data_IF_238494542443
#
_entry.id   IF_238494542443
#
_cell.length_a   1.000
_cell.length_b   1.000
_cell.length_c   1.000
_cell.angle_alpha   90.00
_cell.angle_beta   90.00
_cell.angle_gamma   90.00
#
_symmetry.space_group_name_H-M   'P 1'
#
loop_
_entity.id
_entity.type
_entity.pdbx_description
1 polymer ?
#
# COMPACT_ATOMS: atom_id res chain seq x y z
N UNK A 1 -7.25 7.68 42.07
CA UNK A 1 -6.82 6.35 41.34
C UNK A 1 -8.15 5.90 40.60
N UNK A 2 -7.81 6.46 39.11
CA UNK A 2 -8.52 6.44 37.84
C UNK A 2 -7.91 5.17 36.98
N UNK A 3 -8.95 4.04 37.05
CA UNK A 3 -8.29 2.85 35.96
C UNK A 3 -8.65 3.18 34.14
N UNK A 4 -7.24 2.93 34.35
CA UNK A 4 -7.47 3.19 32.61
C UNK A 4 -7.65 2.14 31.57
N UNK A 5 -8.30 2.46 30.52
CA UNK A 5 -9.02 1.19 29.83
C UNK A 5 -8.10 0.55 28.90
N UNK A 6 -7.89 -0.96 29.39
CA UNK A 6 -7.37 -1.51 28.31
C UNK A 6 -7.82 -1.81 26.98
N UNK A 7 -6.64 -1.52 25.76
CA UNK A 7 -6.93 -0.91 24.52
C UNK A 7 -6.73 -2.65 24.41
N UNK A 8 -7.70 -3.57 24.08
CA UNK A 8 -7.55 -5.19 23.97
C UNK A 8 -8.63 -5.81 22.75
N UNK A 9 -9.30 -4.57 21.88
CA UNK A 9 -10.52 -4.65 21.13
C UNK A 9 -10.32 -4.60 19.46
N UNK A 10 -9.11 -4.62 19.21
CA UNK A 10 -8.66 -4.20 17.80
C UNK A 10 -8.31 -5.72 17.06
N UNK A 11 -7.85 -6.37 18.24
CA UNK A 11 -7.45 -7.67 18.09
C UNK A 11 -8.35 -8.80 17.51
N UNK A 12 -9.56 -8.91 18.48
CA UNK A 12 -10.98 -9.79 18.60
C UNK A 12 -11.69 -9.53 17.05
N UNK A 13 -11.59 -8.36 16.45
CA UNK A 13 -12.10 -7.74 15.53
C UNK A 13 -11.23 -8.59 13.66
N UNK A 14 -10.07 -8.74 13.62
CA UNK A 14 -9.12 -9.05 12.69
C UNK A 14 -9.13 -10.68 12.61
N UNK A 15 -9.69 -11.27 13.81
CA UNK A 15 -9.47 -12.98 13.47
C UNK A 15 -11.09 -13.35 13.03
N UNK A 16 -11.95 -12.77 13.43
CA UNK A 16 -13.25 -12.83 13.13
C UNK A 16 -13.47 -12.79 11.31
N UNK A 17 -13.01 -11.89 10.63
CA UNK A 17 -13.18 -11.87 9.53
C UNK A 17 -12.23 -12.91 8.65
N UNK A 18 -10.97 -13.48 8.90
CA UNK A 18 -10.68 -14.61 8.38
C UNK A 18 -10.68 -15.63 8.25
N UNK A 19 -11.94 -16.00 9.64
CA UNK A 19 -12.62 -17.42 9.49
C UNK A 19 -14.00 -17.58 8.58
N UNK A 20 -14.45 -16.61 8.09
CA UNK A 20 -15.62 -16.54 7.49
C UNK A 20 -14.97 -16.55 6.26
N UNK A 21 -13.89 -15.55 5.79
CA UNK A 21 -13.38 -16.34 4.65
C UNK A 21 -12.97 -17.63 4.07
N UNK A 22 -12.68 -18.12 5.23
CA UNK A 22 -11.89 -19.87 4.86
C UNK A 22 -13.63 -20.73 4.65
N UNK A 23 -14.60 -20.17 5.33
CA UNK A 23 -15.64 -21.51 5.33
C UNK A 23 -16.15 -21.34 4.09
N UNK A 24 -16.07 -19.95 3.32
CA UNK A 24 -17.15 -20.20 1.93
C UNK A 24 -16.03 -20.70 0.97
N UNK A 25 -14.93 -20.73 1.37
CA UNK A 25 -14.23 -21.80 0.34
C UNK A 25 -14.01 -23.39 0.02
N UNK A 26 -14.47 -24.00 0.97
CA UNK A 26 -15.05 -25.10 0.56
C UNK A 26 -16.69 -26.05 0.08
N UNK A 27 -17.63 -25.30 -0.10
CA UNK A 27 -18.55 -25.55 -0.72
C UNK A 27 -19.36 -24.78 -2.54
N UNK A 28 -18.26 -24.81 -3.14
CA UNK A 28 -18.88 -24.15 -4.51
C UNK A 28 -18.88 -25.66 -5.30
N UNK A 29 -20.17 -25.16 -6.29
CA UNK A 29 -20.00 -26.37 -7.50
C UNK A 29 -19.09 -26.22 -8.57
N UNK A 30 -18.66 -27.46 -9.05
CA UNK A 30 -17.71 -27.59 -10.00
C UNK A 30 -18.44 -27.68 -11.52
N UNK A 31 -18.69 -26.04 -11.58
CA UNK A 31 -19.44 -25.68 -13.16
C UNK A 31 -18.04 -25.47 -14.21
N UNK A 32 -17.29 -26.44 -15.30
CA UNK A 32 -16.51 -26.30 -16.06
C UNK A 32 -16.77 -24.64 -16.56
N UNK A 33 -16.13 -23.94 -15.66
CA UNK A 33 -15.81 -22.82 -16.91
C UNK A 33 -14.58 -22.60 -17.75
N UNK A 34 -15.21 -21.83 -18.87
CA UNK A 34 -14.37 -21.67 -19.98
C UNK A 34 -12.51 -20.83 -19.40
N UNK A 35 -11.36 -21.48 -19.71
CA UNK A 35 -10.11 -21.30 -19.30
C UNK A 35 -10.62 -19.62 -19.61
N UNK A 36 -10.15 -19.07 -18.10
CA UNK A 36 -9.53 -17.54 -17.84
C UNK A 36 -8.24 -17.49 -19.13
N UNK A 37 -8.31 -16.55 -19.76
CA UNK A 37 -6.56 -16.65 -20.60
C UNK A 37 -5.84 -15.85 -18.98
N UNK A 38 -4.42 -16.84 -19.51
CA UNK A 38 -3.26 -16.70 -18.09
C UNK A 38 -2.98 -15.17 -17.75
N UNK A 39 -3.12 -14.08 -18.85
CA UNK A 39 -3.35 -12.71 -17.84
C UNK A 39 -4.28 -12.07 -16.44
N UNK A 40 -5.38 -12.82 -16.97
CA UNK A 40 -6.41 -12.30 -15.96
C UNK A 40 -6.03 -12.71 -14.91
N UNK A 41 -4.70 -14.08 -14.52
CA UNK A 41 -4.07 -14.47 -13.24
C UNK A 41 -3.29 -13.84 -13.13
N UNK A 42 -2.67 -12.41 -13.35
CA UNK A 42 -1.71 -11.52 -12.74
C UNK A 42 -1.46 -11.57 -11.50
N UNK A 43 -0.06 -11.51 -10.75
CA UNK A 43 0.08 -11.43 -8.79
C UNK A 43 -0.74 -10.40 -9.14
N UNK A 44 -1.31 -9.91 -8.11
CA UNK A 44 -1.74 -8.60 -7.65
C UNK A 44 -0.42 -7.79 -7.25
N UNK A 45 -0.03 -6.56 -7.34
CA UNK A 45 0.47 -5.63 -7.57
C UNK A 45 1.22 -5.95 -5.42
N UNK A 46 2.28 -5.22 -4.87
CA UNK A 46 2.77 -5.26 -3.77
C UNK A 46 2.00 -4.34 -2.84
N UNK A 47 1.62 -3.41 -3.67
CA UNK A 47 0.43 -2.00 -2.77
C UNK A 47 -1.04 -2.86 -3.45
N UNK A 48 -1.44 -2.44 -2.33
CA UNK A 48 -2.93 -2.97 -2.73
C UNK A 48 -3.97 -2.04 -3.61
N UNK A 49 -3.10 -2.07 -4.51
CA UNK A 49 -3.36 -0.81 -5.49
C UNK A 49 -4.21 -1.46 -6.81
N UNK A 50 -5.57 -1.06 -6.79
CA UNK A 50 -5.98 -2.19 -8.14
C UNK A 50 -5.68 -1.32 -8.87
N UNK A 51 -4.71 -2.18 -9.84
CA UNK A 51 -4.43 -1.80 -11.18
C UNK A 51 -5.85 -1.95 -11.88
N UNK A 52 -6.26 -0.91 -12.80
CA UNK A 52 -7.45 -1.01 -13.66
C UNK A 52 -7.30 -1.85 -14.48
N UNK A 53 -6.95 -3.52 -14.65
CA UNK A 53 -6.62 -4.07 -15.60
C UNK A 53 -8.16 -4.66 -15.96
N UNK A 54 -8.16 -3.97 -17.50
CA UNK A 54 -8.95 -4.51 -18.03
C UNK A 54 -9.04 -5.79 -18.32
N UNK A 55 -10.09 -6.41 -18.11
CA UNK A 55 -10.34 -8.04 -18.67
C UNK A 55 -10.86 -8.37 -19.93
N UNK A 56 -10.22 -8.84 -20.96
CA UNK A 56 -10.57 -9.23 -21.58
C UNK A 56 -12.38 -9.88 -21.20
N UNK A 57 -13.33 -9.21 -21.93
CA UNK A 57 -14.43 -9.97 -21.78
C UNK A 57 -14.45 -10.86 -23.11
N UNK A 58 -14.45 -12.21 -22.37
CA UNK A 58 -14.71 -13.30 -23.06
C UNK A 58 -16.13 -13.35 -23.99
N UNK A 59 -16.31 -13.02 -25.69
CA UNK A 59 -17.17 -12.40 -25.97
C UNK A 59 -18.69 -13.21 -25.94
N UNK A 60 -18.96 -14.36 -25.15
CA UNK A 60 -19.69 -15.11 -24.78
C UNK A 60 -20.78 -14.19 -23.74
N UNK A 61 -20.13 -13.46 -22.72
CA UNK A 61 -20.86 -13.18 -22.11
C UNK A 61 -20.58 -11.63 -21.41
N UNK A 62 -20.38 -10.80 -22.64
CA UNK A 62 -20.45 -9.44 -22.32
C UNK A 62 -21.14 -8.96 -21.28
N UNK A 63 -22.44 -9.72 -21.98
CA UNK A 63 -23.56 -8.44 -21.77
C UNK A 63 -24.09 -9.05 -19.93
N UNK A 64 -23.03 -9.90 -19.16
CA UNK A 64 -23.89 -10.75 -17.94
C UNK A 64 -22.93 -9.71 -16.62
N UNK A 65 -23.76 -9.46 -15.61
CA UNK A 65 -23.24 -8.83 -14.62
C UNK A 65 -21.97 -9.73 -14.09
N UNK A 66 -20.84 -9.50 -13.44
CA UNK A 66 -20.24 -9.74 -12.64
C UNK A 66 -19.81 -9.61 -11.27
N UNK A 67 -19.86 -9.56 -10.22
CA UNK A 67 -19.23 -9.24 -8.96
C UNK A 67 -18.05 -10.06 -8.04
N UNK A 68 -17.50 -9.29 -7.74
CA UNK A 68 -16.17 -9.01 -7.16
C UNK A 68 -15.98 -9.15 -5.80
N UNK A 69 -15.79 -9.50 -4.69
CA UNK A 69 -15.33 -8.96 -3.82
C UNK A 69 -13.40 -9.24 -3.28
N UNK A 70 -12.27 -8.23 -3.32
CA UNK A 70 -11.32 -8.40 -2.99
C UNK A 70 -10.98 -7.14 -1.84
N UNK A 71 -10.11 -8.06 -1.08
CA UNK A 71 -9.31 -7.45 0.35
C UNK A 71 -7.95 -7.67 0.03
N UNK A 72 -7.04 -6.65 0.48
CA UNK A 72 -5.66 -7.03 0.29
C UNK A 72 -5.04 -6.08 1.65
N UNK A 73 -3.75 -6.88 2.10
CA UNK A 73 -3.17 -5.70 3.23
C UNK A 73 -1.33 -5.96 2.60
N UNK A 74 -1.02 -4.72 2.72
CA UNK A 74 0.73 -5.07 3.02
C UNK A 74 1.35 -4.36 3.74
N UNK A 75 1.86 -4.62 4.78
CA UNK A 75 2.88 -4.08 5.70
C UNK A 75 4.16 -4.18 5.91
N UNK A 76 5.11 -3.44 5.29
CA UNK A 76 6.66 -3.74 5.50
C UNK A 76 7.48 -2.44 5.99
N UNK A 77 8.42 -2.72 6.76
CA UNK A 77 9.31 -1.62 7.12
C UNK A 77 10.92 -2.31 7.13
N UNK A 78 11.61 -1.07 7.06
CA UNK A 78 13.04 -1.29 6.43
C UNK A 78 13.84 -1.67 8.01
N UNK A 79 13.49 -1.26 9.14
CA UNK A 79 14.45 -1.01 10.16
C UNK A 79 13.80 -2.01 11.52
N UNK A 80 12.85 -2.73 11.19
CA UNK A 80 11.66 -3.70 11.85
C UNK A 80 10.91 -4.77 11.49
N UNK A 81 10.83 -5.92 11.89
CA UNK A 81 9.54 -6.89 11.71
C UNK A 81 8.47 -5.44 11.64
N UNK A 82 7.78 -6.22 10.31
CA UNK A 82 6.31 -5.51 10.01
C UNK A 82 5.64 -5.59 11.14
N UNK A 83 5.26 -6.44 11.87
CA UNK A 83 4.23 -6.40 13.20
C UNK A 83 4.87 -5.69 13.98
N UNK A 84 6.45 -5.80 14.21
CA UNK A 84 6.59 -4.86 15.79
C UNK A 84 6.85 -2.88 15.27
N UNK A 85 6.64 -2.93 14.43
CA UNK A 85 6.97 -1.28 13.89
C UNK A 85 5.83 -0.62 14.82
N UNK A 86 4.88 -1.21 15.76
CA UNK A 86 4.12 -0.20 16.90
C UNK A 86 4.64 -0.75 18.18
N UNK A 87 5.39 -1.71 18.64
CA UNK A 87 5.63 -2.86 19.30
C UNK A 87 7.18 -1.86 19.91
N UNK A 88 7.87 -2.99 20.51
CA UNK A 88 9.22 -2.14 21.31
C UNK A 88 10.44 -2.03 20.30
N UNK A 89 10.34 -2.65 19.37
CA UNK A 89 11.41 -2.48 18.43
C UNK A 89 12.67 -3.54 18.67
N UNK A 90 12.47 -4.25 19.47
CA UNK A 90 14.10 -5.48 20.04
C UNK A 90 14.98 -6.04 18.44
N UNK A 91 14.04 -6.33 17.34
CA UNK A 91 15.04 -6.48 16.22
C UNK A 91 15.28 -5.03 15.30
N UNK A 92 16.30 -4.63 15.32
CA UNK A 92 15.89 -3.24 15.41
C UNK A 92 17.72 -3.50 14.34
N UNK A 93 17.06 -3.05 12.89
CA UNK A 93 18.46 -3.35 11.94
C UNK A 93 17.76 -2.18 10.65
N UNK A 94 18.13 -1.04 11.03
CA UNK A 94 18.06 0.17 10.58
C UNK A 94 19.21 0.47 9.29
N UNK A 95 18.56 0.24 8.05
CA UNK A 95 19.54 0.63 6.59
C UNK A 95 19.73 2.09 6.80
N UNK A 96 21.37 1.76 6.44
CA UNK A 96 22.28 3.27 5.78
C UNK A 96 21.28 4.36 5.37
N UNK A 97 20.85 5.40 5.22
CA UNK A 97 20.33 6.42 4.74
C UNK A 97 19.01 6.63 4.97
N UNK A 98 17.86 6.67 4.38
CA UNK A 98 16.51 6.79 4.79
C UNK A 98 15.65 5.70 4.98
N UNK A 99 15.55 5.26 6.01
CA UNK A 99 14.69 4.43 6.32
C UNK A 99 12.94 4.52 6.01
N UNK A 100 12.01 3.59 5.83
CA UNK A 100 10.61 3.67 5.18
C UNK A 100 9.95 2.73 6.27
N UNK A 101 8.78 2.68 6.57
CA UNK A 101 7.80 1.78 6.82
C UNK A 101 6.02 1.92 6.09
N UNK A 102 5.93 1.13 5.64
CA UNK A 102 4.41 1.06 4.79
C UNK A 102 3.55 0.21 5.06
N UNK A 103 2.53 0.61 5.61
CA UNK A 103 0.87 -0.11 5.22
C UNK A 103 0.06 0.42 4.09
N UNK A 104 -0.39 -0.46 3.56
CA UNK A 104 -1.44 -0.35 2.89
C UNK A 104 -2.37 -1.33 3.01
N UNK A 105 -3.80 -1.26 2.97
CA UNK A 105 -4.77 -1.71 2.95
C UNK A 105 -5.81 -1.31 1.73
N UNK A 106 -6.69 -2.42 1.42
CA UNK A 106 -8.09 -2.03 0.69
C UNK A 106 -8.72 -3.30 0.66
N UNK A 107 -10.01 -2.59 0.79
CA UNK A 107 -11.29 -3.47 0.06
C UNK A 107 -11.59 -3.39 -0.51
N UNK A 108 -12.87 -3.87 -1.36
CA UNK A 108 -13.50 -3.24 -2.73
C UNK A 108 -14.39 -4.61 -2.63
N UNK A 109 -15.98 -4.16 -2.84
CA UNK A 109 -17.07 -4.38 -3.70
C UNK A 109 -17.67 -4.05 -4.87
N UNK A 110 -17.50 -4.84 -6.14
CA UNK A 110 -17.32 -4.86 -7.42
C UNK A 110 -18.31 -5.33 -8.22
N UNK A 111 -19.32 -4.23 -8.62
CA UNK A 111 -19.54 -4.87 -9.86
C UNK A 111 -19.37 -4.29 -10.96
N UNK A 112 -19.29 -5.49 -12.59
CA UNK A 112 -18.78 -5.25 -13.89
C UNK A 112 -19.49 -5.45 -14.81
N UNK A 113 -19.87 -4.53 -15.91
CA UNK A 113 -20.67 -5.28 -17.31
C UNK A 113 -19.76 -4.17 -17.92
N UNK A 114 -19.70 -5.01 -19.57
CA UNK A 114 -19.39 -4.25 -20.89
C UNK A 114 -18.51 -3.41 -20.73
N UNK A 115 -17.39 -3.63 -19.84
CA UNK A 115 -16.33 -2.58 -19.66
C UNK A 115 -16.61 -1.33 -18.74
N UNK A 116 -17.81 -1.34 -18.15
CA UNK A 116 -18.11 -0.53 -17.10
C UNK A 116 -18.28 -1.33 -15.73
N UNK A 117 -17.69 -0.35 -14.48
CA UNK A 117 -17.36 -1.18 -13.23
C UNK A 117 -18.10 -0.14 -12.10
N UNK A 118 -18.85 -0.04 -11.27
CA UNK A 118 -19.07 -0.04 -10.30
C UNK A 118 -18.47 -0.28 -9.20
N UNK A 119 -17.91 0.48 -7.88
CA UNK A 119 -17.21 -0.28 -6.60
C UNK A 119 -17.27 0.57 -5.31
N UNK A 120 -17.81 -0.03 -4.50
CA UNK A 120 -17.88 0.47 -2.88
C UNK A 120 -16.09 -0.14 -2.55
N UNK A 121 -15.75 1.11 -2.00
CA UNK A 121 -14.13 0.43 -1.83
C UNK A 121 -13.98 1.83 -0.67
N UNK A 122 -13.00 0.66 0.35
CA UNK A 122 -12.33 1.68 1.26
C UNK A 122 -10.67 1.10 1.37
N UNK A 123 -9.85 2.09 1.77
CA UNK A 123 -8.69 2.60 1.54
C UNK A 123 -7.80 2.56 2.81
N UNK A 124 -6.62 2.03 3.59
CA UNK A 124 -5.85 2.92 3.84
C UNK A 124 -4.04 2.79 3.48
N UNK A 125 -3.63 4.01 3.91
CA UNK A 125 -2.29 4.23 3.49
C UNK A 125 -1.39 4.85 4.34
N UNK A 126 -0.27 4.20 4.83
CA UNK A 126 0.50 4.88 5.90
C UNK A 126 2.10 4.56 5.48
N UNK A 127 2.15 5.79 5.37
CA UNK A 127 3.76 6.01 5.05
C UNK A 127 4.74 6.80 5.56
N UNK A 128 5.64 6.06 6.73
CA UNK A 128 6.57 6.84 7.09
C UNK A 128 7.69 6.94 7.02
N UNK A 129 8.51 8.14 7.15
CA UNK A 129 9.59 7.96 5.85
C UNK A 129 10.80 8.83 6.79
N UNK A 130 12.18 8.05 7.58
CA UNK A 130 13.12 9.56 8.16
C UNK A 130 14.53 8.70 7.90
N UNK A 131 15.02 9.71 8.46
CA UNK A 131 16.58 9.44 7.97
C UNK A 131 16.76 8.21 8.99
N UNK A 132 18.38 7.31 9.16
CA UNK A 132 18.18 6.61 10.33
C UNK A 132 18.55 7.21 11.55
N UNK A 133 19.46 8.83 11.65
CA UNK A 133 19.05 8.80 13.00
C UNK A 133 17.74 9.35 13.89
N UNK A 134 16.56 9.10 13.09
CA UNK A 134 15.13 9.44 13.80
C UNK A 134 14.77 8.40 13.78
N UNK A 135 15.41 7.27 13.30
CA UNK A 135 14.80 5.50 13.36
C UNK A 135 15.34 5.15 14.73
N UNK A 136 17.22 5.35 14.85
CA UNK A 136 17.76 5.26 15.74
C UNK A 136 17.32 5.60 17.34
N UNK A 137 17.26 7.16 16.93
CA UNK A 137 16.21 7.91 18.49
C UNK A 137 14.91 7.36 18.89
N UNK A 138 13.89 6.80 17.91
CA UNK A 138 13.09 6.08 18.39
C UNK A 138 13.12 4.65 19.09
N UNK A 139 14.18 3.76 18.60
CA UNK A 139 14.93 2.33 18.87
C UNK A 139 15.39 2.83 20.52
N UNK A 140 16.40 4.15 20.71
CA UNK A 140 16.57 4.12 21.62
C UNK A 140 15.51 4.61 22.66
N UNK A 141 14.33 5.29 22.49
CA UNK A 141 13.50 5.67 23.55
C UNK A 141 12.42 4.31 23.68
N UNK A 142 12.69 3.70 22.67
CA UNK A 142 11.37 2.27 23.21
C UNK A 142 11.98 1.46 23.68
N UNK A 143 13.52 1.12 24.23
CA UNK A 143 14.36 0.27 24.39
C UNK A 143 15.23 1.28 25.98
N UNK A 144 14.57 2.44 26.29
CA UNK A 144 14.87 3.05 27.09
C UNK A 144 16.35 3.04 27.26
N UNK A 145 17.11 3.18 26.26
CA UNK A 145 18.52 3.07 26.18
C UNK A 145 19.29 4.42 26.26
N UNK A 146 20.11 4.55 27.03
CA UNK A 146 20.84 5.82 27.07
C UNK A 146 21.63 5.94 25.76
N UNK A 147 21.85 6.82 24.94
CA UNK A 147 23.09 6.71 23.62
C UNK A 147 24.36 6.97 24.34
N UNK A 148 25.13 6.78 23.25
CA UNK A 148 26.77 6.98 23.67
C UNK A 148 26.77 8.61 23.65
N UNK A 149 28.01 8.93 24.33
CA UNK A 149 28.69 10.33 24.68
C UNK A 149 29.08 11.10 23.82
N UNK A 150 28.29 12.32 22.92
CA UNK A 150 28.68 13.47 22.08
C UNK A 150 27.94 12.86 20.48
N UNK A 151 27.26 11.70 20.71
CA UNK A 151 26.09 11.24 19.86
C UNK A 151 24.96 12.36 19.49
N UNK A 152 24.76 12.27 17.87
CA UNK A 152 24.22 13.65 17.46
C UNK A 152 23.37 12.12 16.13
N UNK A 153 21.87 13.07 16.06
CA UNK A 153 21.63 12.19 15.47
C UNK A 153 20.61 13.28 14.24
N UNK A 154 20.74 13.03 13.16
CA UNK A 154 19.74 13.74 12.62
C UNK A 154 17.61 13.18 12.54
N UNK A 155 16.89 14.09 12.57
CA UNK A 155 15.96 13.75 12.86
C UNK A 155 14.89 14.22 12.23
N UNK A 156 14.85 13.92 11.17
CA UNK A 156 14.39 14.45 10.05
C UNK A 156 13.32 12.86 9.47
N UNK A 157 11.67 13.13 10.05
CA UNK A 157 11.00 12.08 9.66
C UNK A 157 9.54 13.09 9.33
N UNK A 158 8.67 11.94 8.32
CA UNK A 158 7.49 12.30 7.54
C UNK A 158 7.03 11.39 7.78
N UNK A 159 5.66 11.22 7.61
CA UNK A 159 4.70 10.17 8.25
C UNK A 159 3.20 11.34 7.19
N UNK A 160 2.83 10.30 6.45
CA UNK A 160 1.65 10.30 5.62
C UNK A 160 0.96 9.25 5.76
N UNK A 161 -0.57 9.10 6.64
CA UNK A 161 -1.79 8.09 7.11
C UNK A 161 -2.70 8.93 6.59
N UNK A 162 -3.77 8.35 5.60
CA UNK A 162 -5.01 8.46 5.17
C UNK A 162 -5.61 7.38 4.91
N UNK A 163 -7.17 7.41 6.14
CA UNK A 163 -7.95 6.31 6.19
C UNK A 163 -8.92 6.83 5.44
N UNK A 164 -9.66 6.21 3.90
CA UNK A 164 -11.29 6.80 3.33
C UNK A 164 -11.94 5.66 2.92
N UNK A 165 -12.95 5.86 2.73
CA UNK A 165 -13.94 4.92 1.83
C UNK A 165 -14.76 5.67 0.86
N UNK A 166 -14.83 4.82 -0.39
CA UNK A 166 -15.61 5.79 -1.15
C UNK A 166 -16.13 5.14 -2.26
N UNK A 167 -17.26 5.67 -3.33
CA UNK A 167 -18.04 5.10 -4.36
C UNK A 167 -16.87 5.50 -5.64
N UNK A 168 -16.54 4.39 -6.22
CA UNK A 168 -15.45 4.45 -8.03
C UNK A 168 -16.42 3.88 -8.68
N UNK A 169 -16.39 4.67 -9.78
CA UNK A 169 -17.16 4.17 -11.19
C UNK A 169 -15.45 4.51 -12.18
N UNK A 170 -15.74 3.10 -13.37
CA UNK A 170 -14.80 3.07 -14.11
C UNK A 170 -15.34 2.56 -15.61
N UNK A 171 -14.40 2.92 -16.37
CA UNK A 171 -14.67 2.98 -18.05
C UNK A 171 -13.40 1.82 -18.46
N UNK A 172 -13.54 1.08 -19.07
CA UNK A 172 -12.53 0.68 -19.88
C UNK A 172 -12.68 0.60 -21.62
N UNK A 173 -11.82 0.97 -22.23
CA UNK A 173 -12.06 1.11 -23.94
C UNK A 173 -10.51 -0.10 -24.60
N UNK A 174 -11.44 -0.78 -25.93
CA UNK A 174 -10.52 -0.98 -26.65
C UNK A 174 -10.27 0.24 -27.34
N UNK A 175 -8.81 -0.17 -28.22
CA UNK A 175 -8.49 0.92 -29.19
C UNK A 175 -7.98 -0.11 -29.96
N UNK A 176 -7.79 0.28 -31.30
CA UNK A 176 -7.69 -0.60 -32.56
C UNK A 176 -8.85 -1.08 -32.60
N UNK A 177 -8.36 -1.68 -34.34
CA UNK A 177 -10.10 -3.26 -35.01
C UNK A 177 -10.51 -3.46 -33.63
N UNK A 178 -11.55 -3.73 -33.89
CA UNK A 178 -12.53 -4.78 -33.48
C UNK A 178 -11.71 -5.80 -33.36
N UNK A 179 -11.56 -6.97 -32.00
CA UNK A 179 -10.79 -8.14 -32.44
C UNK A 179 -11.93 -8.86 -33.10
N UNK A 180 -11.37 -10.04 -33.86
CA UNK A 180 -12.21 -11.28 -34.46
C UNK A 180 -12.48 -12.06 -33.00
N UNK A 181 -13.96 -12.89 -32.97
CA UNK A 181 -14.60 -13.30 -32.08
C UNK A 181 -13.32 -14.49 -31.63
N UNK A 182 -13.31 -14.05 -29.98
CA UNK A 182 -12.24 -14.66 -29.27
C UNK A 182 -10.92 -14.24 -28.99
N UNK A 183 -10.51 -12.82 -29.87
CA UNK A 183 -9.62 -12.40 -29.71
C UNK A 183 -9.25 -11.18 -28.88
N UNK A 184 -8.22 -11.18 -28.17
CA UNK A 184 -8.30 -9.74 -27.20
C UNK A 184 -7.92 -8.49 -27.40
N UNK A 185 -8.09 -7.14 -27.35
CA UNK A 185 -8.00 -5.59 -28.39
C UNK A 185 -6.12 -6.26 -27.52
N UNK A 186 -5.93 -5.50 -28.94
CA UNK A 186 -4.21 -5.10 -28.40
C UNK A 186 -3.64 -4.20 -27.79
N UNK A 187 -5.01 -3.00 -27.75
CA UNK A 187 -4.68 -2.38 -26.67
C UNK A 187 -6.06 -1.81 -26.00
N UNK A 188 -5.88 -1.61 -24.87
CA UNK A 188 -7.04 -1.44 -23.75
C UNK A 188 -6.70 -0.16 -22.66
N UNK A 189 -7.47 1.06 -22.85
CA UNK A 189 -7.60 2.05 -21.81
C UNK A 189 -8.40 1.85 -20.49
N UNK A 190 -8.09 2.76 -19.49
CA UNK A 190 -8.99 2.54 -18.76
C UNK A 190 -9.01 3.64 -17.76
N UNK A 191 -10.04 4.14 -17.65
CA UNK A 191 -9.81 5.72 -16.56
C UNK A 191 -10.88 5.55 -15.39
N UNK A 192 -10.75 5.58 -14.09
CA UNK A 192 -11.68 5.62 -13.27
C UNK A 192 -11.49 6.98 -12.44
N UNK A 193 -12.84 6.90 -11.63
CA UNK A 193 -12.93 8.42 -10.55
C UNK A 193 -13.69 8.06 -9.29
N UNK A 194 -12.97 8.35 -8.26
CA UNK A 194 -13.73 7.84 -6.82
C UNK A 194 -14.30 8.69 -6.46
N UNK A 195 -15.18 9.23 -5.63
CA UNK A 195 -15.85 9.91 -4.94
C UNK A 195 -15.60 9.16 -3.81
N UNK A 196 -14.89 10.05 -2.64
CA UNK A 196 -14.50 9.41 -1.44
C UNK A 196 -14.78 10.53 0.08
N UNK A 197 -15.21 9.70 0.82
CA UNK A 197 -15.10 10.33 2.32
C UNK A 197 -14.07 10.32 3.11
N UNK A 198 -12.96 10.82 3.30
CA UNK A 198 -12.23 10.57 4.48
C UNK A 198 -12.93 10.51 6.03
N UNK A 199 -11.90 9.25 6.03
CA UNK A 199 -11.89 8.57 8.23
C UNK A 199 -11.27 8.87 8.81
N UNK A 200 -9.99 9.06 8.31
CA UNK A 200 -9.31 9.35 8.78
C UNK A 200 -7.58 10.22 8.23
N UNK A 201 -6.71 11.06 8.97
CA UNK A 201 -5.77 11.79 8.60
C UNK A 201 -5.18 12.08 9.43
N UNK A 202 -3.41 11.49 9.29
CA UNK A 202 -2.27 11.61 10.09
C UNK A 202 -1.21 12.07 9.15
N UNK A 203 -0.79 13.62 9.35
CA UNK A 203 0.25 14.16 9.04
C UNK A 203 1.30 14.43 9.92
N UNK A 204 2.59 13.77 9.74
CA UNK A 204 3.51 15.13 11.27
C UNK A 204 4.91 14.69 9.87
N UNK A 205 5.70 16.36 9.85
CA UNK A 205 6.85 16.36 9.71
C UNK A 205 8.12 16.52 10.69
N UNK A 206 8.87 16.40 11.01
CA UNK A 206 9.55 16.66 11.97
C UNK A 206 11.48 16.93 11.57
N UNK A 207 11.76 17.86 11.30
CA UNK A 207 13.36 18.12 10.93
C UNK A 207 14.29 18.98 12.08
N UNK A 208 15.52 18.36 11.97
CA UNK A 208 16.20 19.26 12.78
C UNK A 208 17.23 18.21 13.24
N UNK A 209 18.14 18.22 14.66
CA UNK A 209 18.71 17.33 15.16
C UNK A 209 18.66 17.16 16.60
N UNK A 210 19.01 16.09 16.76
CA UNK A 210 19.08 15.50 18.55
C UNK A 210 20.89 15.13 18.86
N UNK A 211 20.79 15.82 19.70
CA UNK A 211 22.18 15.41 20.34
C UNK A 211 22.09 14.88 21.35
N UNK A 212 23.46 14.51 21.90
CA UNK A 212 23.26 13.55 23.94
C UNK A 212 24.61 14.36 24.01
N UNK A 213 24.64 14.00 25.41
CA UNK A 213 25.95 14.03 26.33
C UNK A 213 25.56 13.62 27.60
N UNK A 214 26.38 13.26 28.25
CA UNK A 214 26.44 12.63 29.98
C UNK A 214 26.21 13.67 30.44
N UNK A 215 26.72 15.00 30.40
CA UNK A 215 26.33 15.72 31.76
C UNK A 215 25.86 17.17 31.32
N UNK A 216 25.14 16.83 29.78
CA UNK A 216 23.86 17.93 29.91
C UNK A 216 22.61 16.80 29.58
N UNK A 217 22.85 15.92 29.00
CA UNK A 217 21.17 15.25 28.47
C UNK A 217 20.92 15.33 27.14
N UNK A 218 20.04 15.61 26.84
CA UNK A 218 19.32 15.15 25.27
C UNK A 218 19.67 17.24 24.98
N UNK A 219 20.48 17.30 24.06
CA UNK A 219 20.06 18.58 23.33
C UNK A 219 19.31 18.81 21.63
N UNK A 220 18.68 19.51 21.64
CA UNK A 220 17.72 19.56 20.52
C UNK A 220 17.38 20.53 20.01
N UNK A 221 17.79 20.86 18.93
CA UNK A 221 17.18 21.84 17.74
C UNK A 221 16.24 21.54 16.61
N UNK A 222 15.21 21.84 16.40
CA UNK A 222 14.08 20.91 15.12
C UNK A 222 12.98 21.58 15.13
N UNK A 223 12.26 21.71 14.46
CA UNK A 223 10.98 22.31 14.06
C UNK A 223 9.71 20.86 13.81
N UNK A 224 8.94 20.89 14.51
CA UNK A 224 8.02 19.94 14.31
C UNK A 224 6.58 20.08 13.91
N UNK A 225 5.95 19.57 12.95
CA UNK A 225 4.38 20.11 12.23
C UNK A 225 3.64 18.69 12.63
N UNK A 226 2.36 18.56 13.32
CA UNK A 226 1.49 17.96 13.21
C UNK A 226 0.31 17.80 12.87
N UNK A 227 -0.55 17.25 12.08
CA UNK A 227 -2.00 17.21 12.08
C UNK A 227 -2.69 15.78 12.41
N UNK A 228 -3.64 16.34 13.21
CA UNK A 228 -4.58 14.65 13.18
C UNK A 228 -5.85 15.13 13.18
N UNK A 229 -7.06 14.15 12.61
CA UNK A 229 -8.11 14.17 12.31
C UNK A 229 -8.72 13.53 14.09
N UNK A 230 -8.18 12.86 14.83
CA UNK A 230 -8.81 12.34 15.75
C UNK A 230 -8.00 12.62 17.03
N UNK A 231 -7.29 13.40 17.05
CA UNK A 231 -6.70 14.56 18.40
C UNK A 231 -6.81 15.63 18.07
N UNK A 232 -7.20 16.65 19.26
CA UNK A 232 -7.42 18.23 19.65
C UNK A 232 -6.21 18.35 19.90
N UNK A 233 -5.08 19.59 19.10
CA UNK A 233 -3.96 19.75 20.12
C UNK A 233 -4.18 21.12 20.68
N UNK A 234 -3.43 20.89 21.77
CA UNK A 234 -4.23 22.32 22.70
C UNK A 234 -5.55 22.49 22.48
N UNK A 235 -6.29 21.53 22.51
CA UNK A 235 -7.96 21.99 22.75
C UNK A 235 -8.46 22.30 21.32
N UNK A 236 -8.02 22.59 20.41
CA UNK A 236 -8.27 23.78 19.58
C UNK A 236 -8.91 21.91 18.63
N UNK A 237 -10.06 22.41 17.41
CA UNK A 237 -10.59 21.99 16.03
C UNK A 237 -11.29 21.24 16.88
N UNK A 238 -12.10 20.21 16.70
CA UNK A 238 -12.92 19.61 16.25
C UNK A 238 -12.27 18.05 17.22
N UNK A 239 -13.14 17.10 17.58
CA UNK A 239 -12.81 15.77 18.18
C UNK A 239 -12.69 14.77 17.28
N UNK A 240 -13.54 15.24 15.94
CA UNK A 240 -13.30 13.94 14.64
C UNK A 240 -13.40 15.26 13.74
N UNK A 241 -12.37 15.37 12.74
CA UNK A 241 -12.00 15.91 11.55
C UNK A 241 -12.62 14.87 10.69
N UNK A 242 -14.24 15.82 9.13
CA UNK A 242 -14.38 15.09 8.50
C UNK A 242 -13.87 15.56 6.75
N UNK A 243 -13.62 14.49 6.17
CA UNK A 243 -13.39 15.35 4.45
C UNK A 243 -14.05 14.76 3.33
N UNK A 244 -13.93 15.28 2.74
CA UNK A 244 -14.42 14.65 1.51
C UNK A 244 -13.53 15.09 -0.30
N UNK A 245 -13.49 14.30 -1.22
CA UNK A 245 -12.68 14.50 -2.01
C UNK A 245 -13.38 13.54 -3.42
N UNK A 246 -12.09 13.83 -4.26
CA UNK A 246 -12.19 12.67 -4.90
C UNK A 246 -10.73 12.08 -5.68
N UNK A 247 -10.72 11.64 -6.37
CA UNK A 247 -9.66 10.86 -6.91
C UNK A 247 -9.56 10.04 -8.18
N UNK A 248 -8.66 10.25 -9.31
CA UNK A 248 -8.84 9.81 -10.64
C UNK A 248 -7.53 8.38 -10.53
N UNK A 249 -7.92 7.59 -11.31
CA UNK A 249 -6.85 6.49 -11.63
C UNK A 249 -6.81 6.44 -13.12
N UNK A 250 -6.11 6.09 -14.05
CA UNK A 250 -5.86 5.47 -15.20
C UNK A 250 -5.11 4.01 -15.62
N UNK A 251 -4.91 3.46 -16.50
CA UNK A 251 -4.43 2.31 -16.54
C UNK A 251 -4.56 2.39 -18.71
N UNK A 252 -3.73 1.29 -19.00
CA UNK A 252 -2.95 1.17 -20.22
C UNK A 252 -2.75 -0.71 -19.81
N UNK A 253 -3.70 -1.41 -20.61
CA UNK A 253 -3.25 -3.08 -21.27
C UNK A 253 -2.84 -2.64 -22.56
N UNK A 254 -1.22 -3.41 -22.94
CA UNK A 254 -1.12 -2.97 -24.32
C UNK A 254 -0.12 -4.78 -24.58
N UNK A 255 -0.90 -5.21 -25.63
CA UNK A 255 -0.94 -6.65 -25.71
C UNK A 255 -0.25 -7.03 -27.02
N UNK A 256 0.81 -6.55 -27.48
CA UNK A 256 1.46 -6.43 -28.85
C UNK A 256 1.30 -7.91 -29.43
N UNK A 257 1.53 -9.17 -28.97
CA UNK A 257 1.26 -10.50 -29.35
C UNK A 257 0.94 -11.43 -28.58
N UNK A 258 0.39 -12.47 -28.47
CA UNK A 258 0.23 -13.69 -27.74
C UNK A 258 0.98 -14.30 -26.96
N UNK A 259 2.12 -13.94 -26.54
CA UNK A 259 3.12 -14.30 -25.60
C UNK A 259 3.16 -12.64 -25.00
N UNK A 260 3.34 -11.79 -25.00
CA UNK A 260 4.14 -10.74 -24.72
C UNK A 260 2.78 -9.81 -24.15
N UNK A 261 2.61 -9.09 -23.16
CA UNK A 261 1.76 -8.24 -22.41
C UNK A 261 2.19 -7.30 -21.72
N UNK A 262 1.83 -5.81 -21.97
CA UNK A 262 2.45 -4.87 -20.46
C UNK A 262 1.54 -4.12 -19.94
N UNK A 263 1.45 -3.63 -19.03
CA UNK A 263 0.11 -3.09 -17.90
C UNK A 263 0.79 -1.92 -17.46
N UNK A 264 0.33 -1.04 -17.52
CA UNK A 264 0.96 0.56 -16.99
C UNK A 264 -0.29 1.25 -15.95
N UNK A 265 0.03 1.34 -15.01
CA UNK A 265 -1.42 2.31 -14.56
C UNK A 265 -0.50 3.06 -13.78
N UNK A 266 -1.79 4.25 -13.06
CA UNK A 266 -1.70 4.86 -12.10
C UNK A 266 -2.14 5.45 -11.48
N UNK A 267 -2.44 5.76 -10.01
CA UNK A 267 -3.29 5.89 -9.50
C UNK A 267 -3.21 6.58 -8.11
N UNK A 268 -4.47 7.73 -7.98
CA UNK A 268 -4.51 8.93 -7.21
C UNK A 268 -3.93 9.94 -7.82
N UNK A 269 -3.82 9.82 -9.76
CA UNK A 269 -3.06 10.83 -10.37
C UNK A 269 -3.73 12.09 -10.77
N UNK A 270 -4.68 12.67 -10.04
CA UNK A 270 -5.33 14.00 -9.43
C UNK A 270 -6.03 13.04 -8.74
N UNK A 271 -5.69 14.01 -7.25
CA UNK A 271 -6.69 13.93 -5.96
C UNK A 271 -6.86 15.63 -5.61
N UNK A 272 -8.00 15.08 -5.09
CA UNK A 272 -8.40 16.32 -3.99
C UNK A 272 -9.38 16.38 -2.71
N UNK A 273 -8.66 16.61 -2.02
CA UNK A 273 -9.06 16.19 0.08
C UNK A 273 -9.39 17.47 0.12
N UNK A 274 -10.47 17.57 0.68
CA UNK A 274 -11.22 19.16 1.43
C UNK A 274 -10.93 18.49 3.13
N UNK A 275 -10.69 18.99 4.19
CA UNK A 275 -10.68 18.13 5.57
C UNK A 275 -11.16 19.85 6.41
N UNK A 276 -12.10 19.42 6.81
CA UNK A 276 -12.96 20.20 7.94
C UNK A 276 -12.09 20.34 9.09
N UNK A 277 -11.97 21.77 9.94
CA UNK A 277 -11.56 21.51 11.64
C UNK A 277 -10.17 21.02 11.61
N UNK A 278 -9.49 20.24 10.51
CA UNK A 278 -8.01 19.67 10.90
C UNK A 278 -7.38 20.22 12.55
N UNK A 279 -7.19 19.68 13.39
CA UNK A 279 -6.42 20.21 14.40
C UNK A 279 -5.03 20.06 13.67
N UNK A 280 -4.18 21.12 13.75
CA UNK A 280 -2.40 21.22 13.63
C UNK A 280 -1.88 21.87 14.86
N UNK A 281 -0.87 21.13 15.20
CA UNK A 281 0.11 21.91 16.03
C UNK A 281 1.35 21.70 15.19
N UNK A 282 2.46 23.32 15.45
CA UNK A 282 3.16 23.59 14.71
C UNK A 282 4.41 23.69 15.70
N UNK A 283 5.58 23.50 16.47
CA UNK A 283 6.20 23.81 17.14
C UNK A 283 7.70 23.55 16.63
N UNK A 284 8.63 24.88 17.13
CA UNK A 284 9.77 24.54 17.35
C UNK A 284 10.63 24.31 18.54
N UNK A 285 11.22 23.42 18.67
CA UNK A 285 11.76 22.63 20.07
C UNK A 285 13.28 23.11 19.61
N UNK A 286 14.04 23.77 20.95
CA UNK A 286 15.33 24.20 20.80
C UNK A 286 16.22 23.74 22.69
N UNK A 287 16.60 23.12 22.57
CA UNK A 287 17.53 23.17 24.13
C UNK A 287 18.80 24.26 24.54
N UNK A 288 18.83 25.29 23.43
CA UNK A 288 19.60 26.70 23.77
C UNK A 288 18.08 27.66 24.51
N UNK A 289 18.10 27.06 25.54
CA UNK A 289 17.93 28.12 26.86
C UNK A 289 17.81 29.55 27.10
N UNK A 290 19.08 29.64 26.88
CA UNK A 290 19.90 30.88 27.65
C UNK A 290 20.47 31.08 26.39
N UNK A 291 20.45 32.76 26.31
CA UNK A 291 21.46 33.69 26.24
C UNK A 291 21.86 35.30 26.03
N UNK A 292 22.22 35.91 26.07
CA UNK A 292 22.85 37.19 26.71
C UNK A 292 22.67 38.02 25.52
N UNK A 293 21.84 38.83 25.88
CA UNK A 293 21.72 39.80 25.00
C UNK A 293 22.95 41.11 25.04
N UNK A 294 22.34 41.93 23.76
CA UNK A 294 23.76 43.23 23.43
C UNK A 294 23.48 43.93 24.61
N UNK A 295 23.41 43.88 25.77
CA UNK A 295 23.86 44.73 27.07
C UNK A 295 24.60 43.79 27.89
N UNK A 296 24.86 42.81 27.98
CA UNK A 296 25.16 41.56 28.66
C UNK A 296 23.82 40.83 29.73
N UNK A 297 22.46 41.12 29.69
CA UNK A 297 21.88 40.51 30.49
C UNK A 297 21.07 38.97 29.62
N UNK A 298 21.10 38.14 31.19
CA UNK A 298 20.93 36.75 30.67
C UNK A 298 19.45 36.59 30.41
N UNK A 299 19.22 35.83 29.19
CA UNK A 299 17.46 35.79 28.60
C UNK A 299 17.87 34.47 28.68
N UNK A 300 16.62 34.07 28.67
CA UNK A 300 16.41 32.84 28.86
C UNK A 300 14.82 32.71 27.56
N UNK A 301 14.82 31.18 27.20
CA UNK A 301 13.54 31.47 26.55
C UNK A 301 13.10 30.14 26.14
N UNK A 302 11.85 29.95 26.24
CA UNK A 302 11.18 28.31 26.58
C UNK A 302 12.17 27.46 25.62
N UNK A 303 12.05 26.30 25.94
CA UNK A 303 12.49 24.95 25.57
C UNK A 303 11.76 24.24 24.24
N UNK A 304 10.11 24.86 24.01
CA UNK A 304 9.13 24.94 23.34
C UNK A 304 8.86 25.98 23.14
N UNK A 305 8.71 26.42 21.42
CA UNK A 305 7.54 27.61 21.04
C UNK A 305 6.60 26.64 19.88
N UNK A 306 5.80 27.14 20.31
CA UNK A 306 4.88 26.48 19.35
C UNK A 306 3.02 27.02 18.89
N UNK A 307 2.36 26.87 18.14
CA UNK A 307 0.83 27.05 18.02
C UNK A 307 0.00 25.95 17.79
N UNK A 308 -1.36 25.99 18.42
CA UNK A 308 -2.23 25.21 18.22
C UNK A 308 -3.22 25.53 16.92
N UNK A 309 -3.67 25.38 15.84
CA UNK A 309 -4.63 25.74 15.28
C UNK A 309 -5.72 24.77 15.30
N UNK A 310 -6.89 25.18 14.45
CA UNK A 310 -7.78 24.24 13.95
C UNK A 310 -8.17 24.83 12.49
N UNK A 311 -8.57 24.31 11.47
CA UNK A 311 -8.76 25.17 9.97
C UNK A 311 -9.32 23.98 9.34
N UNK A 312 -9.93 24.51 8.04
CA UNK A 312 -10.21 23.54 6.76
C UNK A 312 -8.68 23.59 6.04
N UNK A 313 -8.52 22.43 5.76
CA UNK A 313 -7.32 21.89 4.89
C UNK A 313 -7.58 21.51 3.28
N UNK A 314 -6.35 21.11 2.60
CA UNK A 314 -6.29 20.44 1.47
C UNK A 314 -5.19 19.18 1.74
N UNK A 315 -5.60 18.44 1.06
CA UNK A 315 -4.33 17.34 0.57
C UNK A 315 -4.67 16.82 -0.25
N UNK A 316 -3.53 16.28 -1.14
CA UNK A 316 -3.53 15.23 -1.97
C UNK A 316 -3.10 13.88 -1.75
N UNK A 317 -3.30 12.60 -2.45
CA UNK A 317 -3.09 11.82 -2.01
C UNK A 317 -1.61 11.03 -2.70
N UNK A 318 -0.71 10.56 -2.39
CA UNK A 318 0.26 10.04 -2.87
C UNK A 318 -0.02 9.29 -4.39
N UNK A 319 0.36 9.60 -5.36
CA UNK A 319 0.84 9.17 -6.18
C UNK A 319 1.39 8.02 -6.29
N UNK A 320 0.53 6.91 -7.03
CA UNK A 320 1.00 5.16 -7.01
C UNK A 320 1.29 5.14 -8.64
N UNK A 321 2.55 4.10 -9.03
CA UNK A 321 2.47 4.24 -10.56
C UNK A 321 2.93 2.64 -10.48
N UNK A 322 2.64 1.78 -11.39
CA UNK A 322 3.10 0.61 -11.54
C UNK A 322 3.26 0.27 -12.88
N UNK A 323 3.79 -0.80 -13.67
CA UNK A 323 4.26 -0.89 -14.48
C UNK A 323 4.73 -2.20 -14.47
N UNK A 324 4.11 -3.58 -15.46
CA UNK A 324 4.19 -4.44 -15.54
C UNK A 324 4.78 -5.48 -16.44
N UNK A 325 5.53 -6.46 -16.85
CA UNK A 325 5.28 -7.13 -18.34
C UNK A 325 5.49 -8.57 -18.54
N UNK A 326 4.92 -9.15 -18.85
CA UNK A 326 4.66 -10.81 -18.52
C UNK A 326 4.53 -11.40 -20.15
N UNK A 327 5.68 -12.72 -20.34
CA UNK A 327 5.98 -13.07 -21.08
C UNK A 327 5.09 -14.43 -21.27
N UNK A 328 4.94 -14.85 -21.76
CA UNK A 328 4.03 -16.38 -22.07
C UNK A 328 5.25 -17.45 -22.93
N UNK A 329 5.40 -18.68 -22.02
CA UNK A 329 6.59 -19.33 -22.49
C UNK A 329 5.96 -20.30 -23.52
N UNK A 330 4.71 -20.73 -23.43
CA UNK A 330 4.21 -21.10 -25.03
C UNK A 330 4.53 -20.86 -26.02
N UNK A 331 4.25 -19.14 -25.81
CA UNK A 331 4.60 -18.83 -27.20
C UNK A 331 6.00 -18.61 -28.04
N UNK A 332 6.94 -19.27 -27.25
CA UNK A 332 8.18 -19.30 -27.73
C UNK A 332 7.96 -20.80 -28.49
N UNK A 333 7.41 -21.63 -29.13
CA UNK A 333 7.37 -22.69 -29.79
C UNK A 333 6.87 -22.39 -31.39
N UNK A 334 6.81 -20.82 -31.67
CA UNK A 334 6.71 -20.10 -32.86
C UNK A 334 6.79 -21.18 -33.97
N UNK A 335 5.48 -21.97 -34.48
CA UNK A 335 5.28 -23.06 -35.56
C UNK A 335 5.91 -24.44 -36.16
N UNK A 336 7.65 -24.21 -35.11
CA UNK A 336 8.55 -25.59 -35.97
C UNK A 336 8.20 -26.73 -34.38
N UNK A 337 7.99 -27.56 -35.09
CA UNK A 337 7.43 -29.19 -34.67
C UNK A 337 8.61 -29.53 -34.06
N UNK A 338 9.81 -29.29 -33.65
CA UNK A 338 11.13 -29.61 -33.29
C UNK A 338 11.79 -29.26 -32.08
N UNK A 339 11.02 -27.96 -31.51
CA UNK A 339 11.96 -27.68 -30.13
C UNK A 339 10.53 -27.57 -28.81
N UNK A 340 10.20 -28.52 -28.41
CA UNK A 340 9.18 -28.99 -27.44
C UNK A 340 10.11 -28.37 -26.27
N UNK A 341 8.88 -27.29 -25.77
CA UNK A 341 9.07 -26.56 -24.45
C UNK A 341 8.60 -27.83 -23.77
N UNK A 342 9.09 -28.15 -22.55
CA UNK A 342 8.91 -29.33 -21.61
C UNK A 342 7.13 -28.85 -21.20
N UNK A 343 5.99 -29.84 -21.75
CA UNK A 343 4.70 -29.78 -21.12
C UNK A 343 4.38 -28.68 -19.82
N UNK A 344 4.94 -29.12 -18.98
CA UNK A 344 5.14 -28.81 -17.53
C UNK A 344 5.04 -27.01 -17.47
N UNK A 345 5.91 -26.05 -18.53
CA UNK A 345 5.64 -25.01 -18.93
C UNK A 345 4.98 -24.64 -20.02
N UNK A 346 3.87 -25.30 -20.08
CA UNK A 346 2.86 -24.84 -21.20
C UNK A 346 1.82 -23.80 -20.08
N UNK A 347 1.63 -22.73 -20.80
CA UNK A 347 0.78 -21.69 -20.34
C UNK A 347 1.08 -20.85 -19.27
N UNK A 348 2.68 -21.51 -19.03
CA UNK A 348 3.38 -20.37 -17.68
C UNK A 348 3.95 -19.05 -18.31
N UNK A 349 3.61 -18.25 -17.15
CA UNK A 349 4.21 -16.56 -17.22
C UNK A 349 5.52 -16.71 -16.17
N UNK A 350 6.41 -15.48 -17.31
CA UNK A 350 7.16 -14.89 -16.71
C UNK A 350 6.88 -13.49 -16.32
N UNK A 351 7.46 -12.80 -15.90
CA UNK A 351 7.35 -11.27 -15.85
C UNK A 351 8.08 -10.73 -14.19
N UNK A 352 8.35 -9.08 -14.46
CA UNK A 352 8.69 -8.41 -14.10
C UNK A 352 7.55 -6.92 -13.48
N UNK A 353 7.74 -6.47 -12.72
CA UNK A 353 6.66 -5.57 -12.18
C UNK A 353 7.64 -4.60 -11.38
N UNK A 354 7.05 -3.18 -11.59
CA UNK A 354 7.65 -1.81 -10.96
C UNK A 354 6.51 -1.10 -10.81
N UNK A 355 6.70 -0.94 -8.97
CA UNK A 355 5.94 -0.08 -8.60
C UNK A 355 6.50 1.12 -7.94
N UNK A 356 5.84 2.32 -8.17
CA UNK A 356 6.65 3.47 -6.87
C UNK A 356 5.69 4.14 -6.27
N UNK A 357 5.41 4.47 -4.75
CA UNK A 357 4.80 5.28 -4.29
C UNK A 357 5.69 6.12 -3.55
N UNK A 358 5.11 7.46 -3.27
CA UNK A 358 5.74 8.33 -2.28
C UNK A 358 7.48 8.36 -2.04
N UNK A 359 7.69 8.44 -3.13
CA UNK A 359 9.89 7.83 -3.32
C UNK A 359 9.77 6.68 -3.44
N UNK A 360 9.04 5.64 -3.34
CA UNK A 360 9.67 4.50 -2.54
C UNK A 360 9.74 3.59 -3.96
N UNK A 361 10.38 3.02 -4.75
CA UNK A 361 10.82 2.32 -5.29
C UNK A 361 10.54 0.62 -5.20
N UNK A 362 9.55 -0.42 -6.30
CA UNK A 362 8.99 -1.67 -5.57
C UNK A 362 9.41 -2.67 -6.79
N UNK A 363 10.78 -2.93 -7.30
CA UNK A 363 11.18 -3.85 -8.42
C UNK A 363 10.45 -5.05 -7.36
N UNK A 364 9.45 -5.89 -8.52
CA UNK A 364 9.87 -7.34 -8.39
C UNK A 364 9.38 -8.30 -9.55
N UNK A 365 10.02 -9.21 -9.31
CA UNK A 365 10.04 -9.79 -10.36
C UNK A 365 8.50 -11.46 -9.78
N UNK A 366 7.83 -11.93 -11.02
CA UNK A 366 6.60 -13.14 -10.66
C UNK A 366 6.56 -13.83 -11.76
N UNK A 367 6.03 -15.04 -11.32
CA UNK A 367 5.40 -16.20 -12.58
C UNK A 367 4.13 -16.64 -11.95
N UNK A 368 3.61 -16.82 -12.90
CA UNK A 368 2.07 -18.16 -12.87
C UNK A 368 2.59 -19.40 -13.37
N UNK A 369 2.01 -20.02 -13.06
CA UNK A 369 2.06 -21.75 -13.43
C UNK A 369 0.41 -22.19 -13.11
N UNK A 370 -0.09 -22.95 -14.31
CA UNK A 370 -1.03 -23.79 -14.63
C UNK A 370 -1.16 -24.86 -13.66
N UNK A 371 -1.59 -25.20 -12.89
CA UNK A 371 -1.64 -26.30 -11.80
C UNK A 371 -2.89 -27.64 -12.57
N UNK A 372 -4.00 -27.24 -13.16
CA UNK A 372 -4.59 -28.11 -13.30
C UNK A 372 -5.72 -26.74 -14.19
N UNK A 373 -6.88 -27.47 -15.01
CA UNK A 373 -7.73 -26.70 -15.55
C UNK A 373 -8.54 -25.51 -14.78
N UNK A 374 -8.56 -24.28 -14.77
CA UNK A 374 -8.94 -23.27 -14.17
C UNK A 374 -7.94 -22.79 -12.91
N UNK A 375 -6.80 -23.74 -12.59
CA UNK A 375 -6.39 -23.22 -11.28
C UNK A 375 -4.86 -22.90 -12.05
N UNK A 376 -4.33 -21.74 -10.98
CA UNK A 376 -3.31 -21.31 -11.02
C UNK A 376 -2.29 -21.00 -10.25
N UNK A 377 -1.33 -21.71 -10.14
CA UNK A 377 -0.17 -20.77 -8.89
C UNK A 377 0.63 -19.71 -9.23
N UNK A 378 0.56 -18.73 -8.44
CA UNK A 378 1.41 -17.67 -8.48
C UNK A 378 2.76 -17.27 -7.76
N UNK A 379 3.51 -16.81 -7.90
CA UNK A 379 4.83 -16.87 -7.10
C UNK A 379 5.43 -15.04 -7.61
N UNK A 380 6.22 -14.32 -6.61
CA UNK A 380 6.35 -12.85 -6.57
C UNK A 380 7.63 -13.22 -5.86
N UNK A 381 8.67 -12.25 -6.20
CA UNK A 381 10.01 -11.95 -5.67
C UNK A 381 10.01 -10.13 -5.15
N UNK A 382 9.78 -9.42 -4.39
CA UNK A 382 10.17 -8.16 -4.09
C UNK A 382 11.43 -8.15 -3.57
N UNK A 383 12.46 -7.27 -4.77
CA UNK A 383 13.81 -6.96 -4.23
C UNK A 383 13.88 -5.86 -2.99
N UNK A 384 12.90 -5.08 -3.33
CA UNK A 384 13.02 -3.97 -1.92
C UNK A 384 13.10 -4.15 -0.92
N UNK A 385 12.12 -5.86 -0.32
CA UNK A 385 11.60 -6.13 1.18
C UNK A 385 12.19 -7.22 1.61
N UNK A 386 12.84 -7.49 0.18
CA UNK A 386 13.22 -9.01 0.41
C UNK A 386 12.34 -10.24 0.41
N UNK A 387 10.46 -10.01 -0.02
CA UNK A 387 9.38 -10.81 0.23
C UNK A 387 9.50 -11.62 -1.19
N UNK A 388 9.03 -12.46 -0.32
CA UNK A 388 8.76 -13.86 -1.49
C UNK A 388 7.20 -14.28 -0.98
N UNK A 389 5.95 -14.07 -1.87
CA UNK A 389 4.98 -14.73 -2.49
C UNK A 389 4.77 -15.75 -3.07
N UNK A 390 3.54 -16.28 -2.63
CA UNK A 390 2.71 -17.75 -2.91
C UNK A 390 1.36 -17.07 -2.89
N UNK A 391 0.88 -17.71 -4.14
CA UNK A 391 -0.51 -18.04 -4.12
C UNK A 391 -1.19 -19.00 -5.26
N UNK A 392 -2.59 -19.02 -4.74
CA UNK A 392 -3.22 -19.94 -6.08
C UNK A 392 -4.59 -18.93 -6.11
N UNK A 393 -4.81 -19.22 -7.83
CA UNK A 393 -6.26 -18.09 -7.95
C UNK A 393 -6.89 -19.35 -9.04
N UNK A 394 -8.18 -19.16 -8.73
CA UNK A 394 -9.11 -20.15 -10.03
C UNK A 394 -9.99 -18.84 -10.29
N UNK A 395 -11.29 -19.82 -11.01
CA UNK A 395 -12.27 -18.71 -11.70
C UNK A 395 -12.83 -17.63 -10.49
N UNK A 396 -12.81 -18.66 -9.19
CA UNK A 396 -13.96 -18.26 -8.76
C UNK A 396 -13.13 -17.81 -7.50
N UNK A 397 -12.01 -17.62 -6.80
CA UNK A 397 -11.25 -16.96 -5.75
C UNK A 397 -9.98 -17.19 -6.54
N UNK A 398 -9.32 -16.36 -5.21
CA UNK A 398 -7.82 -15.81 -5.41
C UNK A 398 -6.99 -15.66 -3.85
N UNK A 399 -6.11 -16.37 -3.28
CA UNK A 399 -5.28 -16.15 -2.65
C UNK A 399 -3.81 -16.38 -2.63
N UNK A 400 -3.35 -15.19 -1.83
CA UNK A 400 -1.95 -14.90 -2.12
C UNK A 400 -1.22 -14.44 -0.77
N UNK A 401 -0.59 -15.25 -0.38
CA UNK A 401 0.47 -14.85 0.70
C UNK A 401 1.67 -14.60 0.88
N UNK A 402 2.13 -12.93 1.04
CA UNK A 402 3.52 -12.56 1.24
C UNK A 402 4.22 -12.70 2.57
N UNK A 403 5.42 -12.96 2.40
CA UNK A 403 6.62 -12.56 3.75
C UNK A 403 8.01 -12.50 3.11
N UNK A 404 8.93 -12.00 4.34
CA UNK A 404 10.02 -11.92 4.03
C UNK A 404 11.03 -13.20 4.97
N UNK A 405 10.14 -13.68 5.51
CA UNK A 405 10.94 -15.09 6.29
C UNK A 405 9.94 -16.25 6.74
N UNK A 406 10.36 -17.40 7.06
CA UNK A 406 10.00 -18.41 7.91
C UNK A 406 10.58 -18.18 9.08
N UNK A 407 10.17 -18.30 10.18
CA UNK A 407 9.27 -17.93 10.80
C UNK A 407 8.76 -16.71 10.53
N UNK A 408 7.14 -16.18 10.56
CA UNK A 408 6.46 -14.76 9.73
C UNK A 408 6.63 -13.63 11.15
N UNK A 409 7.26 -14.26 12.13
CA UNK A 409 7.49 -13.16 13.34
C UNK A 409 8.50 -12.08 12.92
N UNK A 410 9.45 -12.74 12.75
CA UNK A 410 10.47 -11.57 12.27
C UNK A 410 10.24 -11.40 11.16
N UNK A 411 9.13 -11.21 9.98
CA UNK A 411 9.24 -10.77 8.66
C UNK A 411 9.13 -9.08 8.90
N UNK A 412 10.41 -8.45 8.16
CA UNK A 412 9.83 -7.15 7.63
C UNK A 412 8.97 -6.31 6.63
N UNK A 413 8.20 -7.91 6.09
CA UNK A 413 7.47 -7.58 4.56
C UNK A 413 6.57 -9.04 5.36
N UNK A 414 5.07 -8.55 5.26
CA UNK A 414 4.06 -9.20 5.56
C UNK A 414 2.75 -8.65 4.38
N UNK A 415 1.85 -9.55 3.91
CA UNK A 415 0.92 -9.00 3.26
C UNK A 415 0.49 -10.34 2.93
N UNK A 416 -0.87 -10.19 2.55
CA UNK A 416 -1.90 -11.07 1.78
C UNK A 416 -2.71 -10.29 1.00
N UNK A 417 -3.41 -11.40 -0.33
CA UNK A 417 -4.82 -10.63 -0.75
C UNK A 417 -5.52 -11.87 -1.26
N UNK A 418 -6.45 -11.61 -1.10
CA UNK A 418 -7.85 -12.49 -1.16
C UNK A 418 -8.99 -11.90 -2.27
N UNK A 419 -9.42 -12.40 -3.42
CA UNK A 419 -10.75 -12.24 -3.83
C UNK A 419 -11.38 -13.08 -4.00
N UNK A 420 -13.03 -13.06 -4.14
CA UNK A 420 -14.15 -13.64 -4.30
C UNK A 420 -14.53 -13.35 -5.94
N UNK A 421 -15.10 -14.07 -6.70
CA UNK A 421 -15.66 -14.29 -8.11
C UNK A 421 -17.19 -14.49 -7.96
N UNK A 422 -18.22 -14.25 -8.70
CA UNK A 422 -19.46 -14.53 -8.47
C UNK A 422 -19.69 -14.32 -10.38
N UNK A 423 -19.82 -15.09 -11.29
CA UNK A 423 -20.17 -14.81 -12.41
C UNK A 423 -21.95 -15.02 -12.42
N UNK A 424 -22.60 -13.67 -12.49
CA UNK A 424 -24.19 -13.78 -13.15
C UNK A 424 -24.68 -14.56 -14.26
#
# INVERSE_FOLDING_TARGET
MRRRPRLRDTEATRRGALAWLLAGFLAGPLAAAAAEPVWATMPAPLLPVRLPVARPTAPADASAWRLRAEAADFTAADAVPARDFSGDWADYHPRDGRNVALQSSRAELVASRQGWELAATARSDIVVQGSRGAFDLVHAYKQRATPADGSRYAADAQEQGVVWAGLRGARSWAVGPAPGPGATPALQLTAAVTLLSVRRVQLADVQGAVTYSNGAGYGFDAHTQRSDSFKQFGGYGEARSTGRGFTTDVGLLWQPSAALFVNLSAVDVASRLRLQNLSTEAATLSSATRGTDAQGYLNYKPLATGRYSAGDGRLQLARKWSASAGWRLDGLNGGTSEGTAPAWLDGAVLGARWEHIAGLNLPALWATWPLAPGWVLQLDADSRFRSLGVGVASPFASLLLRTRSLPVGGASALGWQAALHWPW
#
